data_IF_056689716201
#
_entry.id   IF_056689716201
#
_cell.length_a   1.000
_cell.length_b   1.000
_cell.length_c   1.000
_cell.angle_alpha   90.00
_cell.angle_beta   90.00
_cell.angle_gamma   90.00
#
_symmetry.space_group_name_H-M   'P 1'
#
loop_
_entity.id
_entity.type
_entity.pdbx_description
1 polymer ?
#
# COMPACT_ATOMS: atom_id res chain seq x y z
N UNK A 1 4.47 -3.37 18.47
CA UNK A 1 3.43 -2.62 18.26
C UNK A 1 2.83 -1.69 17.49
N UNK A 2 1.93 -1.17 18.04
CA UNK A 2 1.62 -0.64 16.70
C UNK A 2 2.00 1.01 15.88
N UNK A 3 3.17 1.49 17.14
CA UNK A 3 4.43 2.38 16.43
C UNK A 3 5.32 1.82 15.52
N UNK A 4 5.86 0.80 16.27
CA UNK A 4 6.94 0.20 15.73
C UNK A 4 6.31 -0.61 14.24
N UNK A 5 5.40 -0.88 13.81
CA UNK A 5 4.13 -1.03 12.26
C UNK A 5 4.11 0.65 11.95
N UNK A 6 3.81 1.21 12.17
CA UNK A 6 3.99 2.76 11.53
C UNK A 6 5.13 3.01 11.26
N UNK A 7 6.38 3.20 12.33
CA UNK A 7 7.71 3.40 11.39
C UNK A 7 8.18 2.64 10.85
N UNK A 8 7.82 0.80 10.51
CA UNK A 8 8.40 0.44 9.49
C UNK A 8 7.45 0.74 7.91
N UNK A 9 6.10 1.02 8.07
CA UNK A 9 5.69 1.76 7.38
C UNK A 9 6.01 2.74 6.48
N UNK A 10 6.06 4.21 7.21
CA UNK A 10 7.08 5.17 6.52
C UNK A 10 7.97 4.61 5.77
N UNK A 11 9.17 3.53 6.57
CA UNK A 11 10.62 3.59 6.02
C UNK A 11 10.27 2.79 4.73
N UNK A 12 9.37 2.00 4.21
CA UNK A 12 8.98 1.07 3.17
C UNK A 12 8.27 2.31 2.07
N UNK A 13 7.20 3.40 3.22
CA UNK A 13 6.48 4.16 1.95
C UNK A 13 8.23 5.58 1.13
N UNK A 14 8.83 5.72 1.98
CA UNK A 14 9.64 6.55 1.71
C UNK A 14 10.94 6.07 0.90
N UNK A 15 11.20 4.60 0.94
CA UNK A 15 11.84 3.84 0.08
C UNK A 15 11.39 4.01 -1.63
N UNK A 16 10.01 3.79 -1.28
CA UNK A 16 9.04 3.77 -2.46
C UNK A 16 9.03 4.64 -3.66
N UNK A 17 9.28 5.51 -2.86
CA UNK A 17 8.99 7.02 -3.32
C UNK A 17 10.55 7.46 -4.45
N UNK A 18 11.61 6.81 -3.39
CA UNK A 18 12.93 7.07 -4.44
C UNK A 18 12.90 6.71 -5.79
N UNK A 19 13.57 7.72 -6.48
CA UNK A 19 13.50 7.58 -7.92
C UNK A 19 14.49 6.16 -7.92
N UNK A 20 14.33 4.87 -8.79
CA UNK A 20 15.68 3.85 -9.09
C UNK A 20 16.75 4.77 -9.51
N UNK A 21 17.46 4.35 -9.54
CA UNK A 21 19.43 4.61 -10.16
C UNK A 21 19.51 4.23 -12.17
N UNK A 22 20.15 5.08 -12.41
CA UNK A 22 19.56 4.82 -13.62
C UNK A 22 20.70 2.78 -14.24
N UNK A 23 20.79 2.29 -13.63
CA UNK A 23 21.02 0.82 -13.49
C UNK A 23 19.79 0.02 -13.62
N UNK A 24 18.87 0.41 -12.15
CA UNK A 24 17.84 -0.62 -12.27
C UNK A 24 16.59 0.05 -13.02
N UNK A 25 16.90 1.67 -13.36
CA UNK A 25 16.15 1.91 -14.95
C UNK A 25 16.35 1.25 -15.95
N UNK A 26 17.36 1.49 -16.29
CA UNK A 26 17.94 0.59 -17.57
C UNK A 26 17.53 -1.52 -17.18
N UNK A 27 17.23 -1.89 -16.36
CA UNK A 27 17.07 -2.92 -15.68
C UNK A 27 15.05 -2.58 -15.63
N UNK A 28 14.26 -2.13 -16.16
CA UNK A 28 13.11 -1.71 -16.20
C UNK A 28 12.46 -1.53 -14.62
N UNK A 29 12.98 -0.94 -13.96
CA UNK A 29 12.20 -0.34 -12.79
C UNK A 29 11.83 0.82 -12.69
N UNK A 30 11.04 0.78 -11.07
CA UNK A 30 10.23 2.24 -11.65
C UNK A 30 9.49 2.44 -10.70
N UNK A 31 8.89 3.50 -10.25
CA UNK A 31 7.66 3.64 -9.12
C UNK A 31 6.84 4.78 -9.83
N UNK A 32 5.64 4.72 -9.10
CA UNK A 32 5.06 5.09 -9.72
C UNK A 32 4.27 6.21 -8.30
N UNK A 33 5.03 5.77 -7.18
CA UNK A 33 4.61 6.05 -5.76
C UNK A 33 4.50 7.72 -5.71
N UNK A 34 3.40 8.63 -5.00
CA UNK A 34 3.50 10.17 -5.37
C UNK A 34 4.48 10.03 -4.18
N UNK A 35 5.32 11.01 -4.59
CA UNK A 35 6.37 11.71 -3.41
C UNK A 35 5.63 12.56 -2.07
N UNK A 36 4.81 13.28 -2.02
CA UNK A 36 3.86 13.87 -1.56
C UNK A 36 2.74 12.27 -0.54
N UNK A 37 2.73 11.34 -0.89
CA UNK A 37 1.98 10.38 -0.38
C UNK A 37 2.60 10.17 1.19
N UNK A 38 1.60 10.89 2.12
CA UNK A 38 1.70 9.93 3.85
C UNK A 38 1.12 8.94 4.25
N UNK A 39 1.76 8.41 5.38
CA UNK A 39 1.23 7.45 6.00
C UNK A 39 0.86 7.78 7.43
N UNK A 40 -0.51 7.22 8.05
CA UNK A 40 -0.41 7.09 9.11
C UNK A 40 -1.05 6.05 9.87
N UNK A 41 -1.02 5.80 10.89
CA UNK A 41 -1.61 4.60 11.95
C UNK A 41 -3.79 4.64 11.78
N UNK A 42 -4.32 3.65 12.27
CA UNK A 42 -4.98 3.09 12.12
C UNK A 42 -5.84 4.07 12.89
N UNK A 43 -7.30 4.36 12.83
CA UNK A 43 -7.89 5.59 13.48
C UNK A 43 -9.44 4.42 14.59
N UNK A 44 -9.78 5.50 15.22
CA UNK A 44 -10.92 4.01 16.32
C UNK A 44 -11.87 3.46 15.31
N UNK A 45 -11.95 2.89 15.55
CA UNK A 45 -12.81 1.67 14.76
C UNK A 45 -12.25 0.73 13.58
N UNK A 46 -10.77 1.10 13.28
CA UNK A 46 -9.92 0.37 12.20
C UNK A 46 -9.13 -0.69 12.76
N UNK A 47 -9.08 -1.53 12.01
CA UNK A 47 -8.37 -2.97 12.24
C UNK A 47 -7.15 -2.45 12.74
N UNK A 48 -6.35 -3.10 13.71
CA UNK A 48 -5.59 -2.62 14.44
C UNK A 48 -3.99 -2.86 13.36
N UNK A 49 -4.19 -3.94 12.52
CA UNK A 49 -3.19 -3.51 11.39
C UNK A 49 -3.71 -2.38 10.06
N UNK A 50 -4.35 -1.64 9.67
CA UNK A 50 -4.60 -0.94 8.94
C UNK A 50 -3.87 0.13 8.88
N UNK A 51 -3.30 0.94 8.03
CA UNK A 51 -2.60 2.26 7.63
C UNK A 51 -3.17 2.93 6.92
N UNK A 52 -3.25 4.44 7.35
CA UNK A 52 -3.89 5.04 6.31
C UNK A 52 -3.41 6.18 5.83
N UNK A 53 -3.72 6.37 4.50
CA UNK A 53 -3.36 7.09 3.14
C UNK A 53 -3.24 8.28 3.35
N UNK A 54 -2.92 9.30 3.10
CA UNK A 54 -3.19 10.86 2.84
C UNK A 54 -4.00 11.55 1.48
N UNK A 55 -4.16 9.95 0.65
CA UNK A 55 -5.43 10.20 -0.50
C UNK A 55 -5.85 8.72 -0.37
N UNK A 56 -7.16 8.53 -1.30
CA UNK A 56 -7.98 7.69 -1.15
C UNK A 56 -7.31 6.47 -1.87
N UNK A 57 -6.79 5.31 -1.43
CA UNK A 57 -6.13 3.90 -2.23
C UNK A 57 -6.64 3.99 -3.46
N UNK A 58 -7.55 3.87 -3.93
CA UNK A 58 -8.70 3.98 -5.38
C UNK A 58 -8.00 5.17 -6.11
N UNK A 59 -8.00 6.25 -5.09
CA UNK A 59 -7.39 7.64 -6.37
C UNK A 59 -6.09 7.20 -6.55
N UNK A 60 -4.97 6.52 -6.12
CA UNK A 60 -3.41 5.93 -6.45
C UNK A 60 -3.80 5.64 -8.08
N UNK A 61 -2.65 6.04 -8.75
CA UNK A 61 -2.28 5.08 -10.14
C UNK A 61 -2.18 3.64 -9.35
N UNK A 62 -3.01 2.82 -10.53
CA UNK A 62 -2.93 1.45 -10.42
C UNK A 62 -1.40 0.88 -10.04
N UNK A 63 -0.29 1.01 -10.45
CA UNK A 63 0.64 0.65 -10.33
C UNK A 63 1.23 1.07 -9.12
N UNK A 64 0.51 2.51 -8.73
CA UNK A 64 1.66 2.61 -7.11
C UNK A 64 0.91 1.92 -6.37
N UNK A 65 -0.11 1.89 -6.37
CA UNK A 65 -1.03 0.76 -5.31
C UNK A 65 -0.78 -0.39 -5.23
N UNK A 66 -0.01 -1.00 -6.78
CA UNK A 66 0.20 -2.47 -6.24
C UNK A 66 1.29 -2.27 -6.04
N UNK A 67 2.41 -1.42 -5.73
CA UNK A 67 3.85 -1.40 -5.06
C UNK A 67 3.54 -1.10 -3.64
N UNK A 68 2.60 -0.36 -3.59
CA UNK A 68 2.07 -0.28 -1.98
C UNK A 68 1.68 -1.54 -1.40
N UNK A 69 1.21 -2.03 -1.91
CA UNK A 69 0.11 -3.43 -1.40
C UNK A 69 0.76 -4.86 -1.00
N UNK A 70 2.22 -4.63 -2.45
CA UNK A 70 2.72 -5.43 -2.30
C UNK A 70 4.01 -5.82 -1.61
N UNK A 71 4.76 -4.60 -1.42
CA UNK A 71 5.82 -3.96 -0.21
C UNK A 71 5.12 -4.24 0.97
N UNK A 72 4.11 -3.77 1.52
CA UNK A 72 3.27 -3.83 3.07
C UNK A 72 2.93 -5.67 3.15
N UNK A 73 2.06 -6.17 2.11
CA UNK A 73 2.02 -7.06 2.29
C UNK A 73 2.64 -8.36 2.29
N UNK A 74 4.27 -8.45 1.50
CA UNK A 74 5.79 -8.99 2.52
C UNK A 74 6.24 -8.66 3.34
N UNK A 75 6.01 -7.63 3.84
CA UNK A 75 6.50 -7.62 4.96
C UNK A 75 5.94 -7.93 6.42
N UNK A 76 6.57 -8.89 6.50
CA UNK A 76 6.35 -9.60 8.11
C UNK A 76 5.62 -9.05 9.10
N UNK A 77 6.02 -7.50 9.26
CA UNK A 77 5.65 -6.43 10.13
C UNK A 77 4.47 -6.13 9.55
N UNK A 78 4.17 -5.93 8.95
CA UNK A 78 2.55 -5.30 8.16
C UNK A 78 1.36 -6.28 7.68
N UNK A 79 2.29 -6.73 6.85
CA UNK A 79 1.03 -8.09 6.17
C UNK A 79 1.10 -9.12 7.13
N UNK A 80 -0.46 -9.50 6.85
CA UNK A 80 -0.71 -11.05 7.01
C UNK A 80 -1.40 -11.46 6.05
N UNK A 81 -1.15 -12.55 5.29
CA UNK A 81 -1.74 -12.93 4.42
C UNK A 81 -1.49 -12.51 2.75
N UNK A 82 -0.54 -12.03 2.75
CA UNK A 82 -0.25 -11.24 1.21
C UNK A 82 -0.65 -10.06 1.01
N UNK A 83 -1.06 -9.39 1.94
CA UNK A 83 -2.01 -7.71 1.66
C UNK A 83 -1.90 -7.10 2.51
N UNK A 84 -2.07 -6.04 2.48
CA UNK A 84 -2.15 -4.64 2.68
C UNK A 84 -3.25 -3.87 3.41
N UNK A 85 -3.92 -3.79 4.57
CA UNK A 85 -5.04 -3.20 4.82
C UNK A 85 -4.72 -1.27 4.90
N UNK A 86 -5.25 -1.02 3.51
CA UNK A 86 -5.46 0.42 3.06
C UNK A 86 -6.63 0.99 3.66
N UNK A 87 -6.73 2.69 4.91
CA UNK A 87 -7.64 3.40 4.26
C UNK A 87 -7.08 5.02 3.54
N UNK A 88 -8.43 6.05 3.16
CA UNK A 88 -7.34 6.97 2.66
C UNK A 88 -8.17 7.86 4.08
N UNK A 89 -7.98 9.67 3.78
CA UNK A 89 -8.52 10.30 4.88
C UNK A 89 -9.70 10.31 4.79
N UNK A 90 -10.48 10.29 4.37
CA UNK A 90 -12.13 10.56 4.82
C UNK A 90 -12.36 9.08 6.37
N UNK A 91 -13.79 9.13 6.02
CA UNK A 91 -14.20 8.11 6.79
C UNK A 91 -14.79 7.01 6.25
N UNK A 92 -14.71 6.72 4.89
CA UNK A 92 -14.01 4.90 4.48
C UNK A 92 -13.61 4.45 4.95
N UNK A 93 -14.10 2.88 5.12
CA UNK A 93 -13.66 1.74 6.35
C UNK A 93 -12.31 1.07 5.19
N UNK A 94 -11.28 0.95 5.97
CA UNK A 94 -10.01 0.41 5.42
C UNK A 94 -10.34 -0.71 4.79
N UNK A 95 -9.78 -0.65 3.32
CA UNK A 95 -10.02 -2.18 2.63
C UNK A 95 -8.68 -3.28 2.64
N UNK A 96 -8.46 -4.01 2.36
CA UNK A 96 -8.11 -5.01 1.64
C UNK A 96 -7.62 -5.12 0.45
N UNK A 97 -5.80 -4.96 0.33
CA UNK A 97 -5.42 -4.98 -1.46
C UNK A 97 -4.55 -5.75 -1.54
N UNK A 98 -4.66 -7.14 -1.95
CA UNK A 98 -4.49 -8.71 -1.96
C UNK A 98 -3.08 -8.33 -3.42
N UNK A 99 -1.60 -8.88 -2.74
CA UNK A 99 -0.68 -9.12 -4.02
C UNK A 99 -0.52 -10.45 -4.40
N UNK A 100 -1.52 -10.32 -5.16
CA UNK A 100 -1.83 -11.87 -6.03
C UNK A 100 -0.55 -11.80 -7.29
N UNK A 101 -0.47 -12.62 -7.89
CA UNK A 101 0.37 -13.11 -8.52
C UNK A 101 -0.34 -12.17 -10.19
N UNK A 102 -1.43 -12.10 -10.27
CA UNK A 102 -1.70 -11.30 -11.54
C UNK A 102 -1.69 -9.76 -11.07
N UNK A 103 -1.47 -9.31 -10.08
CA UNK A 103 -1.34 -7.83 -9.42
C UNK A 103 0.09 -7.77 -9.61
N UNK A 104 0.53 -9.17 -9.39
CA UNK A 104 2.80 -9.07 -9.51
C UNK A 104 3.15 -8.28 -11.00
N UNK A 105 2.25 -9.44 -12.29
CA UNK A 105 2.48 -9.29 -13.15
C UNK A 105 2.20 -8.69 -14.46
N UNK A 106 0.93 -8.04 -13.84
CA UNK A 106 -0.03 -6.85 -14.51
C UNK A 106 -0.41 -5.80 -13.97
N UNK A 107 0.48 -5.27 -12.88
CA UNK A 107 -0.47 -4.15 -12.25
C UNK A 107 -1.56 -3.52 -12.71
N UNK A 108 -1.11 -2.80 -13.95
CA UNK A 108 -2.21 -2.02 -14.41
C UNK A 108 -3.10 -2.57 -14.84
N UNK A 109 -3.52 -3.73 -14.86
CA UNK A 109 -4.65 -4.35 -15.47
C UNK A 109 -5.75 -4.45 -13.97
N UNK A 110 -5.72 -3.88 -12.97
CA UNK A 110 -6.65 -3.88 -12.00
C UNK A 110 -6.61 -2.90 -11.34
N UNK A 111 -7.97 -2.57 -11.92
CA UNK A 111 -8.39 -1.07 -11.12
C UNK A 111 -8.78 -1.00 -10.09
N UNK A 112 -8.04 -0.02 -8.82
CA UNK A 112 -8.05 0.29 -7.39
C UNK A 112 -9.53 -0.16 -6.95
N UNK A 113 -10.60 0.20 -7.42
CA UNK A 113 -11.73 0.30 -7.48
C UNK A 113 -12.66 -0.71 -7.42
N UNK A 114 -11.80 -2.24 -8.32
CA UNK A 114 -12.21 -3.37 -8.31
C UNK A 114 -11.74 -4.22 -7.59
N UNK A 115 -10.08 -3.64 -7.10
CA UNK A 115 -8.96 -4.56 -5.83
C UNK A 115 -9.75 -4.75 -4.47
N UNK A 116 -9.75 -3.66 -4.09
CA UNK A 116 -10.10 -3.29 -2.32
C UNK A 116 -11.47 -4.36 -2.20
N UNK A 117 -11.28 -5.01 -1.31
CA UNK A 117 -11.93 -6.26 -0.57
C UNK A 117 -12.61 -4.98 0.95
N UNK A 118 -13.54 -5.55 1.41
CA UNK A 118 -13.34 -4.99 3.09
C UNK A 118 -12.60 -5.82 3.29
N UNK A 119 -11.97 -5.34 4.73
CA UNK A 119 -10.61 -5.35 5.37
C UNK A 119 -11.90 -6.46 6.72
N UNK A 120 -11.35 -7.44 7.48
CA UNK A 120 -12.09 -8.09 8.43
C UNK A 120 -12.41 -7.07 9.43
N UNK A 121 -13.20 -7.39 10.07
CA UNK A 121 -14.10 -6.72 11.35
C UNK A 121 -12.93 -7.07 12.01
N UNK A 122 -12.52 -5.97 13.33
CA UNK A 122 -12.18 -6.44 14.34
C UNK A 122 -12.99 -7.63 15.00
#
# INVERSE_FOLDING_TARGET
RPADRLQVARALLDELQEQPGPVEEEAGFSTAVPEDLEVSGPRAGDPQEALRLSVRPEDLPSFALAQLACTFGESGVLGRTHAAVLGGPGDGDPQRYACSAEVRTHPESVPGTAWGSPAPGN
#
